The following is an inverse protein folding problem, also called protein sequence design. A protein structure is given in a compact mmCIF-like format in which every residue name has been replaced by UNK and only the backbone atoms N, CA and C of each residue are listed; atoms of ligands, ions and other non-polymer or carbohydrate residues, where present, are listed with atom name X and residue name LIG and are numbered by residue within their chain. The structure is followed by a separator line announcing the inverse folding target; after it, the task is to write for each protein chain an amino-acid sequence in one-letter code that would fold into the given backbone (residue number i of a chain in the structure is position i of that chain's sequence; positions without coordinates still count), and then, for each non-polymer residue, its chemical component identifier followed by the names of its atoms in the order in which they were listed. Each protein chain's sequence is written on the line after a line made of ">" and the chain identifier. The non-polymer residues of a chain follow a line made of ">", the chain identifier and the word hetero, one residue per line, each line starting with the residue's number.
data_IF_552180498318
#
_entry.id   IF_552180498318
#
_cell.length_a   1.000
_cell.length_b   1.000
_cell.length_c   1.000
_cell.angle_alpha   90.00
_cell.angle_beta   90.00
_cell.angle_gamma   90.00
#
_symmetry.space_group_name_H-M   'P 1'
#
loop_
_entity.id
_entity.type
_entity.pdbx_description
1 polymer ?
#
# COMPACT_ATOMS: atom_id res chain seq x y z
N UNK A 1 -1.61 -19.54 -20.66
CA UNK A 1 0.01 -19.61 -21.34
C UNK A 1 -0.04 -20.88 -20.74
N UNK A 2 1.06 -21.58 -21.46
CA UNK A 2 1.59 -22.85 -20.72
C UNK A 2 2.28 -22.51 -19.50
N UNK A 3 2.17 -23.65 -18.97
CA UNK A 3 3.11 -24.05 -17.63
C UNK A 3 4.61 -23.71 -18.23
N UNK A 4 5.61 -22.65 -18.00
CA UNK A 4 6.86 -23.17 -17.89
C UNK A 4 7.70 -21.78 -18.69
N UNK A 5 6.65 -20.90 -19.35
CA UNK A 5 7.27 -19.56 -20.31
C UNK A 5 7.68 -18.88 -19.39
N UNK A 6 8.91 -18.15 -19.25
CA UNK A 6 9.16 -17.02 -18.16
C UNK A 6 8.58 -15.68 -18.76
N UNK A 7 7.61 -15.02 -17.93
CA UNK A 7 7.03 -13.88 -18.49
C UNK A 7 7.64 -13.23 -18.66
N UNK A 8 7.65 -12.33 -20.22
CA UNK A 8 8.77 -11.19 -21.06
C UNK A 8 8.20 -9.81 -20.77
N UNK A 9 8.92 -9.15 -19.99
CA UNK A 9 8.63 -7.90 -19.79
C UNK A 9 7.63 -7.15 -20.47
N UNK A 10 6.69 -6.38 -20.03
CA UNK A 10 5.96 -5.11 -21.32
C UNK A 10 6.78 -3.90 -20.81
N UNK A 11 7.89 -4.05 -22.14
CA UNK A 11 8.12 -2.32 -21.93
C UNK A 11 7.57 -1.49 -22.61
N UNK A 12 6.67 -1.21 -22.59
CA UNK A 12 5.33 -0.57 -22.72
C UNK A 12 4.91 0.01 -21.37
N UNK A 13 4.66 -1.36 -20.69
CA UNK A 13 3.95 -0.63 -19.27
C UNK A 13 5.53 -0.07 -18.30
N UNK A 14 6.64 -0.19 -19.13
CA UNK A 14 7.89 -0.16 -18.10
C UNK A 14 8.18 1.47 -17.86
N UNK A 15 7.92 2.12 -20.08
CA UNK A 15 8.10 2.98 -20.16
C UNK A 15 7.06 3.99 -19.61
N UNK A 16 5.42 3.32 -20.10
CA UNK A 16 4.55 4.37 -19.13
C UNK A 16 4.56 4.94 -17.88
N UNK A 17 5.29 3.68 -16.85
CA UNK A 17 5.06 3.96 -15.51
C UNK A 17 6.12 5.24 -15.02
N UNK A 18 7.80 4.83 -16.05
CA UNK A 18 8.30 5.69 -15.97
C UNK A 18 8.44 6.92 -16.11
N UNK A 19 7.55 7.96 -17.22
CA UNK A 19 7.02 8.84 -18.02
C UNK A 19 6.20 9.56 -16.61
N UNK A 20 5.62 9.23 -15.79
CA UNK A 20 5.07 9.39 -14.41
C UNK A 20 6.09 10.78 -14.04
N UNK A 21 7.24 10.33 -13.86
CA UNK A 21 8.68 10.91 -13.19
C UNK A 21 9.06 12.03 -14.00
N UNK A 22 9.41 12.30 -13.55
CA UNK A 22 9.69 13.26 -11.85
C UNK A 22 8.14 13.18 -11.55
N UNK A 23 7.62 12.58 -10.04
CA UNK A 23 6.50 12.74 -9.96
C UNK A 23 6.10 14.74 -9.66
N UNK A 24 4.91 14.57 -10.21
CA UNK A 24 4.19 16.09 -9.52
C UNK A 24 4.47 16.62 -8.40
N UNK A 25 4.28 15.50 -7.32
CA UNK A 25 4.49 15.94 -5.23
C UNK A 25 5.49 16.56 -5.07
N UNK A 26 5.69 17.51 -4.84
CA UNK A 26 6.83 18.33 -3.81
C UNK A 26 6.34 17.98 -2.61
N UNK A 27 6.89 18.89 -1.67
CA UNK A 27 7.08 18.87 -0.08
C UNK A 27 5.69 19.67 0.24
N UNK A 28 5.74 21.03 -0.40
CA UNK A 28 5.02 21.94 -0.12
C UNK A 28 3.39 21.72 -1.14
N UNK A 29 3.26 20.03 -1.26
CA UNK A 29 1.95 19.78 -2.09
C UNK A 29 0.85 19.81 -1.04
N UNK A 30 -0.03 20.36 -1.21
CA UNK A 30 -1.31 20.23 -0.53
C UNK A 30 -1.56 18.83 -0.37
N UNK A 31 -2.26 18.17 1.08
CA UNK A 31 -2.41 16.84 0.49
C UNK A 31 -3.74 16.84 -0.28
N UNK A 32 -4.92 17.71 -0.15
CA UNK A 32 -5.91 17.86 -1.03
C UNK A 32 -5.98 17.64 -2.79
N UNK A 33 -4.41 18.01 -2.62
CA UNK A 33 -4.16 18.02 -4.34
C UNK A 33 -3.53 16.70 -4.49
N UNK A 34 -2.52 15.66 -3.83
CA UNK A 34 -2.09 14.39 -3.86
C UNK A 34 -3.79 13.28 -4.02
N UNK A 35 -2.99 12.52 -5.03
CA UNK A 35 -4.05 11.34 -5.33
C UNK A 35 -3.30 10.09 -4.49
N UNK A 36 -3.25 9.89 -3.21
CA UNK A 36 -2.83 8.43 -2.31
C UNK A 36 -3.41 7.35 -2.59
N UNK A 37 -2.37 6.00 -3.22
CA UNK A 37 -3.16 4.75 -3.27
C UNK A 37 -2.70 3.94 -2.29
N UNK A 38 -3.33 3.33 -1.26
CA UNK A 38 -3.69 2.64 0.12
C UNK A 38 -2.97 1.87 -0.40
N UNK A 39 -2.37 1.12 0.26
CA UNK A 39 -1.81 0.08 -0.16
C UNK A 39 -1.63 -1.43 0.98
N UNK A 40 -1.70 -2.60 0.55
CA UNK A 40 -1.37 -4.07 1.43
C UNK A 40 -1.13 -4.66 0.24
N UNK A 41 0.07 -5.69 1.20
CA UNK A 41 0.19 -7.15 0.49
C UNK A 41 0.93 -8.44 1.17
N UNK A 42 -0.03 -8.81 0.60
CA UNK A 42 -0.17 -10.67 1.51
C UNK A 42 1.24 -11.43 0.67
N UNK A 43 1.82 -11.67 1.71
CA UNK A 43 3.41 -12.67 1.04
C UNK A 43 3.69 -13.74 1.74
N UNK A 44 4.64 -15.01 1.11
CA UNK A 44 4.45 -16.02 1.64
C UNK A 44 5.44 -16.10 2.55
N UNK A 45 6.33 -15.02 2.91
CA UNK A 45 6.95 -14.54 4.28
C UNK A 45 7.57 -13.16 4.48
N UNK A 46 8.76 -13.10 5.28
CA UNK A 46 9.34 -11.82 5.30
C UNK A 46 10.38 -11.48 4.71
N UNK A 47 10.65 -12.17 3.69
CA UNK A 47 11.83 -11.70 2.61
C UNK A 47 11.77 -11.55 1.59
N UNK A 48 12.15 -10.16 1.10
CA UNK A 48 11.28 -9.42 -0.47
C UNK A 48 12.12 -10.45 -1.01
N UNK A 49 13.56 -10.68 -1.07
CA UNK A 49 13.98 -11.38 -1.85
C UNK A 49 13.62 -12.85 -2.48
N UNK A 50 13.18 -13.28 -1.40
CA UNK A 50 13.07 -14.70 -1.41
C UNK A 50 11.63 -15.43 -1.86
N UNK A 51 10.59 -14.30 -0.94
CA UNK A 51 9.29 -14.47 -0.91
C UNK A 51 8.01 -13.82 -1.82
N UNK A 52 6.82 -14.62 -2.40
CA UNK A 52 6.14 -13.88 -3.20
C UNK A 52 5.43 -13.28 -2.94
N UNK A 53 4.73 -12.37 -3.40
CA UNK A 53 3.55 -11.83 -3.33
C UNK A 53 2.46 -12.62 -3.84
N UNK A 54 1.39 -12.84 -2.56
CA UNK A 54 0.29 -13.59 -2.88
C UNK A 54 -0.82 -13.24 -3.29
N UNK A 55 -1.04 -11.80 -2.87
CA UNK A 55 -2.18 -10.90 -3.36
C UNK A 55 -1.38 -9.16 -2.71
N UNK A 56 -2.10 -8.34 -3.88
CA UNK A 56 -2.25 -7.14 -3.81
C UNK A 56 -3.85 -6.38 -3.55
N UNK A 57 -3.50 -5.64 -2.28
CA UNK A 57 -5.24 -5.14 -2.41
C UNK A 57 -5.00 -3.02 -1.98
N UNK A 58 -5.15 -2.81 -3.18
CA UNK A 58 -5.10 -1.32 -2.75
C UNK A 58 -6.37 -0.36 -3.11
N UNK A 59 -6.74 0.82 -2.20
CA UNK A 59 -7.79 1.69 -2.90
C UNK A 59 -7.07 3.20 -3.10
N UNK A 60 -7.84 4.30 -3.83
CA UNK A 60 -7.14 5.54 -4.29
C UNK A 60 -8.01 6.17 -2.56
N UNK A 61 -7.45 7.61 -2.44
CA UNK A 61 -7.76 8.18 -1.39
C UNK A 61 -7.29 9.49 -2.12
N UNK A 62 -8.54 10.61 -2.92
CA UNK A 62 -8.09 12.11 -3.02
C UNK A 62 -9.47 13.14 -2.35
N UNK A 63 -8.72 14.20 -1.63
CA UNK A 63 -9.50 15.33 -1.17
C UNK A 63 -9.95 14.80 -0.10
N UNK A 64 -9.43 13.69 0.70
CA UNK A 64 -9.66 13.41 2.32
C UNK A 64 -10.91 12.31 1.70
N UNK A 65 -11.31 11.73 0.60
CA UNK A 65 -12.31 10.96 0.34
C UNK A 65 -11.71 9.35 -0.08
N UNK A 66 -12.01 8.44 0.22
CA UNK A 66 -11.75 7.13 0.00
C UNK A 66 -13.04 6.69 -1.32
N UNK A 67 -12.10 6.30 -2.41
CA UNK A 67 -12.55 6.00 -3.94
C UNK A 67 -12.37 4.82 -3.99
N UNK A 68 -13.56 4.34 -3.60
CA UNK A 68 -14.28 2.40 -3.64
C UNK A 68 -14.13 2.37 -5.46
N UNK A 69 -14.92 3.56 -6.10
CA UNK A 69 -14.71 2.51 -7.36
C UNK A 69 -13.15 3.09 -7.72
N UNK A 70 -12.27 3.03 -7.30
CA UNK A 70 -11.11 3.77 -7.75
C UNK A 70 -9.81 2.49 -7.11
N UNK A 71 -10.19 1.60 -7.21
CA UNK A 71 -9.70 0.24 -6.21
C UNK A 71 -8.92 -0.65 -7.12
N UNK A 72 -7.95 -1.31 -6.75
CA UNK A 72 -6.58 -2.68 -7.27
C UNK A 72 -7.06 -3.42 -6.35
N UNK A 73 -7.12 -5.08 -7.07
CA UNK A 73 -6.98 -5.97 -6.02
C UNK A 73 -6.55 -7.22 -7.15
N UNK A 74 -5.41 -7.50 -7.09
CA UNK A 74 -4.88 -8.95 -7.67
C UNK A 74 -4.69 -10.44 -6.67
N UNK A 75 -4.62 -11.35 -7.10
CA UNK A 75 -4.35 -13.05 -6.73
C UNK A 75 -3.51 -13.31 -7.69
N UNK A 76 -2.36 -13.53 -6.75
CA UNK A 76 -1.28 -14.00 -7.59
C UNK A 76 -1.24 -15.64 -7.69
N UNK A 77 -0.67 -16.26 -9.08
CA UNK A 77 -0.17 -17.80 -8.93
C UNK A 77 0.93 -17.90 -7.79
N UNK A 78 0.57 -19.20 -7.17
CA UNK A 78 1.47 -19.10 -6.01
C UNK A 78 1.70 -21.09 -6.36
N UNK A 79 2.78 -21.74 -7.05
CA UNK A 79 3.05 -22.91 -6.65
C UNK A 79 2.85 -23.46 -5.79
N UNK A 80 2.61 -24.60 -5.41
CA UNK A 80 2.35 -25.23 -4.13
C UNK A 80 2.80 -25.56 -3.36
N UNK A 81 3.95 -25.31 -3.09
CA UNK A 81 4.96 -26.00 -2.25
C UNK A 81 5.07 -24.83 -0.70
N UNK A 82 4.17 -23.81 -0.92
CA UNK A 82 4.85 -22.99 0.56
C UNK A 82 3.77 -22.92 1.56
N UNK A 83 4.58 -23.37 2.10
CA UNK A 83 4.17 -23.20 3.91
C UNK A 83 3.18 -21.96 4.74
N UNK A 84 3.03 -21.08 3.67
CA UNK A 84 2.58 -19.90 4.40
C UNK A 84 0.72 -19.48 3.82
N UNK A 85 0.04 -20.67 2.80
CA UNK A 85 -1.30 -20.78 2.89
C UNK A 85 -2.07 -21.30 3.77
N UNK A 86 -1.42 -21.21 5.03
CA UNK A 86 -1.98 -21.18 6.25
C UNK A 86 -2.18 -20.03 7.33
N UNK A 87 -1.66 -19.27 7.01
CA UNK A 87 -1.46 -17.50 7.77
C UNK A 87 -2.80 -16.67 7.49
N UNK A 88 -2.98 -16.62 5.77
CA UNK A 88 -3.69 -15.79 5.23
C UNK A 88 -5.30 -16.31 4.71
N UNK A 89 -5.43 -17.71 5.17
CA UNK A 89 -6.79 -18.00 4.76
C UNK A 89 -7.36 -18.16 3.29
N UNK A 90 -6.41 -18.29 2.69
CA UNK A 90 -6.29 -18.56 0.90
C UNK A 90 -6.35 -20.16 0.31
N UNK A 91 -7.31 -19.97 0.05
CA UNK A 91 -7.44 -21.43 -0.59
C UNK A 91 -6.68 -22.08 -1.61
N UNK A 92 -6.25 -23.65 -1.62
CA UNK A 92 -5.51 -24.44 -3.06
C UNK A 92 -6.03 -23.48 -4.54
N UNK A 93 -7.00 -23.69 -4.53
CA UNK A 93 -7.88 -23.76 -5.73
C UNK A 93 -7.81 -21.68 -6.22
N UNK A 94 -7.79 -21.09 -5.28
CA UNK A 94 -7.95 -19.42 -5.43
C UNK A 94 -6.49 -19.08 -5.53
N UNK A 95 -5.27 -19.42 -4.95
CA UNK A 95 -4.08 -19.79 -5.60
C UNK A 95 -3.21 -20.25 -6.88
N UNK A 96 -4.21 -21.08 -7.23
CA UNK A 96 -4.01 -21.70 -8.49
C UNK A 96 -4.27 -21.48 -9.65
N UNK A 97 -5.78 -20.77 -9.47
CA UNK A 97 -6.22 -19.63 -10.66
C UNK A 97 -6.05 -18.44 -10.75
N UNK A 98 -4.72 -17.79 -9.69
CA UNK A 98 -4.36 -16.42 -10.08
C UNK A 98 -3.67 -15.99 -10.77
N UNK A 99 -3.09 -14.77 -11.14
CA UNK A 99 -2.35 -14.16 -12.52
C UNK A 99 -0.86 -14.36 -11.76
N UNK A 100 -0.13 -14.41 -13.14
CA UNK A 100 0.78 -14.19 -13.33
C UNK A 100 1.96 -12.74 -12.24
N UNK A 101 2.74 -13.22 -11.45
CA UNK A 101 3.10 -12.22 -11.18
C UNK A 101 3.44 -10.71 -11.90
N UNK A 102 4.30 -11.23 -13.11
CA UNK A 102 3.96 -10.38 -14.27
C UNK A 102 2.84 -9.89 -14.73
N UNK A 103 1.77 -10.31 -14.96
CA UNK A 103 0.28 -9.90 -14.85
C UNK A 103 0.08 -8.45 -14.04
N UNK A 104 -0.11 -9.45 -12.45
CA UNK A 104 -0.69 -8.73 -12.16
C UNK A 104 0.55 -7.48 -11.91
N UNK A 105 1.74 -7.23 -11.72
CA UNK A 105 2.70 -6.20 -11.80
C UNK A 105 2.26 -4.97 -13.37
N UNK A 106 1.75 -5.82 -14.27
CA UNK A 106 1.64 -4.72 -15.43
C UNK A 106 0.23 -4.07 -15.38
N UNK A 107 -0.51 -4.60 -14.82
CA UNK A 107 -1.91 -4.66 -14.32
C UNK A 107 -1.77 -2.94 -12.83
N UNK A 108 -1.04 -3.55 -12.05
CA UNK A 108 -0.91 -2.53 -11.07
C UNK A 108 -0.38 -1.25 -11.18
N UNK A 109 1.10 -1.25 -12.05
CA UNK A 109 1.84 0.14 -12.50
C UNK A 109 0.87 0.98 -12.88
N UNK A 110 -0.36 0.90 -14.19
CA UNK A 110 -0.94 1.56 -15.02
C UNK A 110 -1.88 2.32 -13.44
N UNK A 111 -2.15 1.72 -12.57
CA UNK A 111 -3.26 2.21 -11.33
C UNK A 111 -2.35 3.06 -11.01
N UNK A 112 -1.24 2.44 -10.18
CA UNK A 112 -0.72 3.02 -8.97
C UNK A 112 0.26 5.16 -9.65
N UNK A 113 0.37 4.83 -11.19
CA UNK A 113 1.43 5.97 -11.72
C UNK A 113 2.11 6.43 -10.94
N UNK A 114 2.57 7.87 -11.03
CA UNK A 114 3.38 8.30 -10.09
C UNK A 114 2.65 8.72 -8.91
N UNK A 115 2.02 8.22 -8.50
CA UNK A 115 0.97 8.58 -7.13
C UNK A 115 1.80 8.50 -5.92
N UNK A 116 1.41 8.58 -4.67
CA UNK A 116 2.21 8.41 -3.39
C UNK A 116 1.40 7.77 -2.74
N UNK A 117 2.48 6.05 -2.49
CA UNK A 117 2.07 5.11 -1.77
C UNK A 117 1.64 5.10 -0.35
N UNK A 118 0.55 4.75 0.50
CA UNK A 118 -0.11 5.24 2.02
C UNK A 118 -0.29 3.19 2.40
N UNK A 119 0.45 3.00 3.42
CA UNK A 119 0.22 1.96 3.81
C UNK A 119 0.50 1.90 5.61
N UNK A 120 0.18 0.50 6.46
CA UNK A 120 0.29 0.73 7.41
C UNK A 120 1.54 -0.29 8.03
N UNK A 121 3.03 0.33 8.30
CA UNK A 121 4.30 -0.69 8.06
C UNK A 121 5.07 -0.58 6.65
N UNK A 122 4.60 0.66 6.01
CA UNK A 122 4.54 -0.08 4.20
C UNK A 122 5.44 -0.35 4.08
N UNK A 123 6.88 -0.07 4.49
CA UNK A 123 7.75 -0.61 4.42
C UNK A 123 8.72 -2.08 3.38
N UNK A 124 7.50 -2.77 4.05
CA UNK A 124 7.77 -4.00 3.71
C UNK A 124 7.15 -4.61 2.63
N UNK A 125 6.05 -4.05 2.31
CA UNK A 125 5.01 -3.86 0.84
C UNK A 125 5.75 -3.32 0.10
N UNK A 126 6.21 -1.71 0.19
CA UNK A 126 7.18 -1.35 -0.78
C UNK A 126 8.30 -2.24 -1.54
N UNK A 127 9.06 -2.78 -0.41
CA UNK A 127 10.37 -3.20 -0.91
C UNK A 127 9.90 -4.63 -2.31
N UNK A 128 8.66 -5.67 -1.37
CA UNK A 128 8.61 -6.82 -1.99
C UNK A 128 8.07 -6.24 -3.26
N UNK A 129 7.20 -5.23 -3.50
CA UNK A 129 6.76 -4.76 -4.65
C UNK A 129 8.13 -4.73 -5.86
N UNK A 130 8.77 -3.86 -5.38
CA UNK A 130 9.65 -3.15 -6.10
C UNK A 130 10.52 -4.10 -6.56
N UNK A 131 10.93 -5.13 -5.58
CA UNK A 131 11.57 -6.67 -6.04
C UNK A 131 11.66 -7.23 -7.21
N UNK A 132 9.58 -7.32 -6.67
CA UNK A 132 8.92 -8.04 -7.98
C UNK A 132 8.93 -7.43 -9.10
N UNK A 133 8.72 -5.88 -8.98
CA UNK A 133 8.47 -4.55 -10.45
C UNK A 133 10.06 -4.82 -11.18
N UNK A 134 11.33 -4.80 -10.16
CA UNK A 134 12.55 -5.49 -10.85
C UNK A 134 12.83 -6.50 -11.65
N UNK A 135 12.63 -7.73 -11.35
CA UNK A 135 12.05 -8.86 -11.62
C UNK A 135 11.29 -9.26 -12.81
N UNK A 136 10.36 -8.83 -12.87
CA UNK A 136 8.80 -8.96 -13.64
C UNK A 136 9.02 -8.03 -14.88
N UNK A 137 8.53 -6.33 -14.55
CA UNK A 137 8.59 -5.73 -15.50
C UNK A 137 9.79 -4.78 -15.55
N UNK A 138 11.24 -5.05 -15.59
CA UNK A 138 12.53 -4.77 -16.01
C UNK A 138 12.43 -3.28 -14.86
N UNK A 139 11.81 -2.59 -14.32
CA UNK A 139 12.18 -1.37 -13.56
C UNK A 139 11.57 -1.42 -12.01
N UNK A 140 12.17 -0.29 -10.99
CA UNK A 140 11.76 -0.44 -9.93
C UNK A 140 10.73 0.20 -9.07
N UNK A 141 10.39 0.66 -8.43
CA UNK A 141 9.20 1.33 -7.83
C UNK A 141 10.09 2.77 -7.77
N UNK A 142 9.36 3.81 -7.73
CA UNK A 142 10.04 4.95 -7.71
C UNK A 142 9.02 6.19 -7.18
N UNK A 143 7.47 5.90 -6.63
CA UNK A 143 6.49 6.36 -5.66
C UNK A 143 7.20 6.67 -4.54
N UNK A 144 6.66 8.04 -3.90
CA UNK A 144 6.63 8.53 -2.44
C UNK A 144 5.89 7.47 -1.68
N UNK A 145 6.77 7.19 -0.80
CA UNK A 145 5.58 6.29 0.21
C UNK A 145 5.56 6.79 1.73
N UNK A 146 4.64 6.61 2.43
CA UNK A 146 4.37 7.09 4.03
C UNK A 146 3.87 6.08 4.51
N UNK A 147 4.17 6.03 5.65
CA UNK A 147 3.41 5.06 6.73
C UNK A 147 2.43 5.85 7.80
N UNK A 148 1.19 4.74 8.19
CA UNK A 148 0.33 6.01 8.71
C UNK A 148 0.75 5.56 10.22
N UNK A 149 1.29 5.01 10.78
CA UNK A 149 2.10 4.74 11.75
C UNK A 149 2.61 5.77 12.17
N UNK A 150 4.10 6.57 11.11
CA UNK A 150 4.89 7.01 11.33
C UNK A 150 3.67 8.49 11.41
N UNK A 151 2.97 9.10 10.75
CA UNK A 151 2.03 10.11 10.98
C UNK A 151 1.55 9.80 12.03
N UNK A 152 0.43 9.13 12.67
CA UNK A 152 0.07 8.72 13.69
C UNK A 152 0.76 8.93 14.86
N UNK A 153 2.27 8.76 15.58
CA UNK A 153 3.57 9.54 16.26
C UNK A 153 3.67 10.35 16.17
N UNK A 154 3.66 11.15 15.05
CA UNK A 154 4.31 12.98 14.80
C UNK A 154 2.87 13.43 15.61
N UNK A 155 1.51 13.01 15.25
CA UNK A 155 0.53 13.83 15.12
C UNK A 155 0.45 13.62 17.25
N UNK A 156 0.66 12.38 17.38
CA UNK A 156 0.76 12.26 18.80
C UNK A 156 1.81 13.32 19.44
N UNK A 157 3.14 13.74 19.29
CA UNK A 157 4.19 14.07 19.90
C UNK A 157 3.69 15.62 19.71
N UNK A 158 2.70 16.02 18.58
CA UNK A 158 2.46 17.26 18.69
C UNK A 158 0.97 17.71 19.78
N UNK A 159 0.65 16.61 19.82
CA UNK A 159 -0.32 16.98 20.94
C UNK A 159 -1.68 17.30 20.41
N UNK A 160 -1.37 16.31 18.99
CA UNK A 160 -3.07 16.48 18.42
C UNK A 160 -4.34 15.44 19.11
N UNK A 161 -3.90 14.32 19.84
CA UNK A 161 -4.55 13.34 20.22
C UNK A 161 -5.10 14.22 21.98
N UNK A 162 -5.94 14.85 22.29
CA UNK A 162 -5.99 15.76 23.84
C UNK A 162 -6.98 14.59 24.38
N UNK A 163 -8.16 14.10 23.99
CA UNK A 163 -9.14 13.43 24.90
C UNK A 163 -9.11 12.30 24.96
N UNK A 164 -8.09 11.34 24.26
CA UNK A 164 -7.58 9.85 24.21
C UNK A 164 -6.14 9.54 23.87
N UNK A 165 -5.89 9.07 24.79
CA UNK A 165 -4.38 8.25 24.26
C UNK A 165 -4.49 7.16 23.37
N UNK A 166 -3.61 6.96 22.16
CA UNK A 166 -3.71 6.00 21.57
C UNK A 166 -3.07 4.68 22.67
N UNK A 167 -3.44 3.56 22.65
CA UNK A 167 -2.92 2.40 22.90
C UNK A 167 -1.99 1.25 22.12
N UNK A 168 -0.98 2.18 21.94
CA UNK A 168 -0.24 1.53 21.14
C UNK A 168 -0.44 1.76 19.46
N UNK A 169 0.29 1.39 18.33
CA UNK A 169 0.20 2.22 17.13
C UNK A 169 -0.14 1.00 15.36
N UNK A 170 -0.35 -0.06 16.13
CA UNK A 170 -0.95 -1.20 15.31
C UNK A 170 -2.02 -0.39 14.48
N UNK A 171 -2.79 -0.98 13.47
CA UNK A 171 -3.57 -0.75 12.71
C UNK A 171 -4.81 -1.12 13.60
N UNK A 172 -4.79 -2.04 13.74
CA UNK A 172 -6.18 -2.62 15.06
C UNK A 172 -6.38 -1.39 16.14
N UNK A 173 -5.00 -0.70 17.16
CA UNK A 173 -5.33 0.30 17.96
C UNK A 173 -5.74 1.69 17.47
N UNK A 174 -5.53 2.22 15.76
CA UNK A 174 -5.82 3.20 15.58
C UNK A 174 -7.26 3.23 14.61
N UNK A 175 -7.66 1.58 14.17
CA UNK A 175 -8.87 1.44 14.05
C UNK A 175 -9.71 1.40 15.45
N UNK A 176 -9.49 1.12 16.13
CA UNK A 176 -10.13 1.13 17.43
C UNK A 176 -10.12 2.69 18.27
N UNK A 177 -9.36 3.02 17.99
CA UNK A 177 -8.72 4.55 18.51
C UNK A 177 -9.98 5.76 17.36
N UNK A 178 -10.11 5.59 16.06
CA UNK A 178 -10.68 6.36 15.56
C UNK A 178 -12.11 5.38 15.20
N UNK A 179 -12.79 4.89 15.85
CA UNK A 179 -14.06 4.12 15.88
C UNK A 179 -14.30 3.49 14.60
N UNK A 180 -13.04 2.85 13.57
CA UNK A 180 -13.45 2.34 12.70
C UNK A 180 -13.92 1.05 13.22
N UNK A 181 -14.81 -0.09 12.46
CA UNK A 181 -14.91 -1.30 12.62
C UNK A 181 -14.34 -2.42 11.82
N UNK A 182 -13.61 -3.00 12.32
CA UNK A 182 -12.54 -4.37 11.45
C UNK A 182 -13.22 -5.04 10.77
N UNK A 183 -13.17 -5.12 9.74
CA UNK A 183 -13.69 -6.12 8.68
C UNK A 183 -12.42 -6.52 7.65
N UNK A 184 -12.98 -8.00 7.30
CA UNK A 184 -11.52 -8.58 6.42
C UNK A 184 -10.77 -8.10 6.74
N UNK A 185 -9.94 -8.31 7.82
CA UNK A 185 -8.40 -7.92 8.48
C UNK A 185 -8.00 -9.52 7.95
N UNK A 186 -6.22 -9.16 7.36
CA UNK A 186 -5.14 -10.16 7.03
C UNK A 186 -6.07 -10.51 5.93
N UNK A 187 -6.28 -9.73 5.06
CA UNK A 187 -7.00 -9.47 3.63
C UNK A 187 -6.35 -8.18 3.21
N UNK A 188 -5.41 -8.03 2.00
CA UNK A 188 -4.56 -7.12 1.51
C UNK A 188 -5.62 -6.09 0.94
N UNK A 189 -6.90 -6.24 0.40
CA UNK A 189 -7.90 -5.32 0.26
C UNK A 189 -9.01 -5.16 1.48
N UNK A 190 -8.66 -5.80 2.44
CA UNK A 190 -9.33 -5.78 3.64
C UNK A 190 -8.61 -4.17 4.26
N UNK A 191 -7.28 -4.79 4.35
CA UNK A 191 -6.38 -4.12 5.49
C UNK A 191 -5.92 -2.79 4.57
N UNK A 192 -6.23 -2.51 3.26
CA UNK A 192 -5.53 -1.38 2.59
C UNK A 192 -6.92 -0.47 2.74
N UNK A 193 -8.34 -1.17 2.81
CA UNK A 193 -9.65 -0.22 3.13
C UNK A 193 -9.47 0.21 4.12
N UNK A 194 -9.12 -0.51 5.69
CA UNK A 194 -9.14 -0.14 6.95
C UNK A 194 -8.25 0.90 7.17
N UNK A 195 -7.08 0.85 6.01
CA UNK A 195 -6.01 1.49 6.42
C UNK A 195 -6.45 3.03 6.07
N UNK A 196 -7.15 3.36 4.65
CA UNK A 196 -7.61 3.96 4.42
C UNK A 196 -8.64 5.12 4.94
N UNK A 197 -9.65 4.21 5.94
CA UNK A 197 -10.38 4.95 7.16
C UNK A 197 -9.74 5.61 7.74
N UNK A 198 -8.50 4.70 8.57
CA UNK A 198 -7.68 5.56 9.40
C UNK A 198 -6.91 6.75 9.05
N UNK A 199 -6.40 6.79 7.61
CA UNK A 199 -5.61 7.75 6.89
C UNK A 199 -6.28 9.34 6.49
N UNK A 200 -7.92 8.75 6.93
CA UNK A 200 -8.69 9.81 6.22
C UNK A 200 -9.29 10.14 7.32
N UNK A 201 -8.73 9.73 8.57
CA UNK A 201 -9.28 10.30 9.96
C UNK A 201 -7.98 11.27 10.62
N UNK A 202 -6.60 10.38 10.11
CA UNK A 202 -5.08 11.18 10.23
C UNK A 202 -5.00 12.32 9.61
N UNK A 203 -5.68 12.72 8.54
CA UNK A 203 -5.37 14.05 7.57
C UNK A 203 -6.14 14.77 7.86
N UNK A 204 -7.66 14.66 8.72
CA UNK A 204 -8.39 15.74 9.65
C UNK A 204 -7.78 16.02 10.68
N UNK A 205 -6.87 14.78 11.53
CA UNK A 205 -6.07 15.66 12.91
C UNK A 205 -5.30 16.13 12.52
N UNK A 206 -4.15 16.14 11.22
CA UNK A 206 -3.20 16.71 10.66
C UNK A 206 -3.40 18.15 10.28
N UNK A 207 -4.40 18.58 9.47
CA UNK A 207 -5.54 19.44 9.31
C UNK A 207 -4.75 20.24 9.93
N UNK A 208 -5.85 20.11 11.59
CA UNK A 208 -6.24 20.82 12.61
C UNK A 208 -5.03 21.37 13.22
N UNK A 209 -3.78 20.50 13.26
CA UNK A 209 -2.07 20.55 13.73
C UNK A 209 -1.31 21.90 12.79
N UNK A 210 -1.91 22.05 11.65
CA UNK A 210 -1.05 22.65 10.72
C UNK A 210 -0.52 21.87 9.99
N UNK A 211 -0.47 20.24 9.46
CA UNK A 211 0.22 19.24 9.06
C UNK A 211 -0.99 19.49 7.64
N UNK A 212 -0.32 20.14 6.78
CA UNK A 212 -1.61 20.22 5.07
C UNK A 212 -0.79 19.82 4.15
N UNK A 213 0.41 19.46 4.31
CA UNK A 213 0.85 19.34 2.63
C UNK A 213 1.92 17.88 3.18
N UNK A 214 2.37 17.44 2.01
CA UNK A 214 2.75 16.93 1.37
C UNK A 214 3.88 16.00 2.67
N UNK A 215 4.95 16.85 2.79
CA UNK A 215 6.14 16.47 3.19
C UNK A 215 6.06 16.96 4.66
N UNK A 216 4.89 17.72 5.55
CA UNK A 216 4.04 17.52 6.55
C UNK A 216 3.87 16.46 7.37
N UNK A 217 3.24 15.65 6.09
CA UNK A 217 2.39 14.42 6.84
C UNK A 217 3.55 13.21 6.63
N UNK A 218 4.89 13.54 5.59
CA UNK A 218 5.48 12.36 5.17
C UNK A 218 6.47 12.21 5.89
N UNK A 219 7.13 13.08 7.09
CA UNK A 219 8.28 13.06 7.91
C UNK A 219 8.02 11.73 8.63
N UNK A 220 9.24 10.93 8.19
CA UNK A 220 9.66 10.28 9.02
C UNK A 220 9.84 10.22 10.48
N UNK A 221 9.24 9.32 11.00
CA UNK A 221 9.46 9.04 12.82
C UNK A 221 10.42 8.65 12.90
N UNK A 222 11.54 10.00 13.76
CA UNK A 222 12.64 9.39 14.64
C UNK A 222 12.65 9.85 16.14
N UNK A 223 12.94 8.87 16.63
CA UNK A 223 12.99 8.89 18.18
C UNK A 223 13.83 10.08 18.78
#
# INVERSE_FOLDING_TARGET
>A
MRPGEAHKPNMEVARAYESCFPAPWTEETPVDKVRFVLLDTETTGTDPRRDKIITIGAVAVQAGQIMIGDSFEAMLHIPYNMSSVKIHGITRDQARDGMSEGEALEAFLPYLRGDVIVGHHIGHDVQALDVACRRNVGVGLQNQSLDTMDLALHLERDGAFTSKKIQGFTLDALCEFFGVVTHDRHTAGGDALLTAQVFVRLLRVARKVGRATLGRIGERYTE
#
